data_IF_303202462478
#
_entry.id   IF_303202462478
#
_cell.length_a   1.000
_cell.length_b   1.000
_cell.length_c   1.000
_cell.angle_alpha   90.00
_cell.angle_beta   90.00
_cell.angle_gamma   90.00
#
_symmetry.space_group_name_H-M   'P 1'
#
loop_
_entity.id
_entity.type
_entity.pdbx_description
1 polymer ?
#
# COMPACT_ATOMS: atom_id res chain seq x y z
N UNK A 1 10.13 -11.19 -8.64
CA UNK A 1 9.46 -12.05 -7.14
C UNK A 1 8.04 -11.68 -7.11
N UNK A 2 7.20 -12.83 -6.78
CA UNK A 2 5.61 -12.23 -6.51
C UNK A 2 4.99 -12.14 -4.90
N UNK A 3 4.81 -10.57 -4.92
CA UNK A 3 4.07 -10.64 -3.66
C UNK A 3 2.28 -10.93 -4.11
N UNK A 4 2.21 -12.22 -3.08
CA UNK A 4 0.70 -12.19 -3.16
C UNK A 4 0.86 -12.78 -1.38
N UNK A 5 -0.06 -11.95 -0.58
CA UNK A 5 -1.12 -12.52 0.29
C UNK A 5 -2.49 -13.12 0.06
N UNK A 6 -1.62 -14.79 0.10
CA UNK A 6 -2.39 -15.76 0.13
C UNK A 6 -3.94 -15.80 1.15
N UNK A 7 -3.25 -15.11 2.13
CA UNK A 7 -4.57 -14.76 3.01
C UNK A 7 -5.62 -13.78 2.46
N UNK A 8 -4.94 -12.75 1.79
CA UNK A 8 -6.42 -11.49 1.38
C UNK A 8 -7.01 -12.25 0.27
N UNK A 9 -6.38 -12.73 -0.66
CA UNK A 9 -7.35 -13.36 -1.52
C UNK A 9 -8.55 -14.68 -1.32
N UNK A 10 -8.89 -14.38 -0.15
CA UNK A 10 -10.07 -15.11 0.27
C UNK A 10 -10.98 -14.52 1.09
N UNK A 11 -10.48 -13.40 0.97
CA UNK A 11 -11.15 -12.08 1.83
C UNK A 11 -12.00 -11.36 1.01
N UNK A 12 -11.63 -11.54 -0.38
CA UNK A 12 -12.63 -10.81 -1.46
C UNK A 12 -14.21 -11.53 -0.99
N UNK A 13 -14.64 -12.15 -1.06
CA UNK A 13 -15.81 -13.13 -0.67
C UNK A 13 -16.71 -11.74 0.69
N UNK A 14 -15.94 -10.93 1.02
CA UNK A 14 -16.33 -10.09 2.14
C UNK A 14 -16.82 -8.87 0.89
N UNK A 15 -17.74 -8.62 0.08
CA UNK A 15 -18.50 -7.66 -0.63
C UNK A 15 -18.63 -6.56 -0.10
N UNK A 16 -18.49 -6.56 1.34
CA UNK A 16 -19.02 -5.12 1.65
C UNK A 16 -17.68 -4.10 1.81
N UNK A 17 -17.61 -3.08 0.30
CA UNK A 17 -16.81 -1.92 0.88
C UNK A 17 -17.23 -0.83 1.89
N UNK A 18 -16.67 -0.83 2.65
CA UNK A 18 -17.21 -0.11 4.35
C UNK A 18 -16.24 1.19 4.61
N UNK A 19 -15.32 1.06 3.88
CA UNK A 19 -13.92 2.04 4.15
C UNK A 19 -13.45 2.76 3.13
N UNK A 20 -13.82 4.31 2.93
CA UNK A 20 -12.83 4.85 1.98
C UNK A 20 -11.85 5.56 2.95
N UNK A 21 -10.66 5.46 1.72
CA UNK A 21 -9.61 5.99 1.46
C UNK A 21 -9.41 6.79 0.64
N UNK A 22 -8.60 8.37 1.10
CA UNK A 22 -8.73 9.23 0.04
C UNK A 22 -7.15 9.92 -0.14
N UNK A 23 -7.01 9.65 -1.18
CA UNK A 23 -6.04 9.72 -1.85
C UNK A 23 -5.47 11.22 -2.52
N UNK A 24 -5.26 12.53 -1.81
CA UNK A 24 -5.53 13.47 -2.36
C UNK A 24 -6.76 13.94 -2.88
N UNK A 25 -7.17 13.63 -4.17
CA UNK A 25 -8.60 14.04 -4.98
C UNK A 25 -9.35 12.46 -5.24
N UNK A 26 -8.52 11.57 -4.78
CA UNK A 26 -8.80 10.07 -5.57
C UNK A 26 -9.50 9.15 -4.42
N UNK A 27 -10.64 9.09 -4.80
CA UNK A 27 -11.44 8.17 -3.62
C UNK A 27 -10.89 6.28 -4.08
N UNK A 28 -10.98 5.82 -2.90
CA UNK A 28 -10.74 4.44 -3.11
C UNK A 28 -11.70 3.24 -1.82
N UNK A 29 -12.27 2.60 -2.46
CA UNK A 29 -13.43 2.05 -1.15
C UNK A 29 -13.05 0.50 -1.47
N UNK A 30 -12.30 -0.02 0.03
CA UNK A 30 -12.26 -0.93 0.10
C UNK A 30 -12.88 -1.45 1.35
N UNK A 31 -12.35 -2.41 2.17
CA UNK A 31 -12.94 -3.09 3.16
C UNK A 31 -12.34 -2.83 4.63
N UNK A 32 -12.88 -2.58 5.58
CA UNK A 32 -12.05 -1.85 7.05
C UNK A 32 -11.07 -3.77 7.24
N UNK A 33 -11.59 -4.76 7.09
CA UNK A 33 -10.82 -5.60 6.89
C UNK A 33 -9.27 -5.81 6.66
N UNK A 34 -9.50 -5.67 4.73
CA UNK A 34 -7.82 -5.41 4.07
C UNK A 34 -7.30 -4.19 4.57
N UNK A 35 -8.12 -3.05 4.93
CA UNK A 35 -7.66 -2.37 5.03
C UNK A 35 -6.87 -2.26 6.62
N UNK A 36 -7.38 -2.99 7.64
CA UNK A 36 -6.32 -2.69 9.09
C UNK A 36 -5.46 -3.84 8.92
N UNK A 37 -5.80 -5.13 8.07
CA UNK A 37 -4.92 -5.98 7.93
C UNK A 37 -3.28 -5.24 6.81
N UNK A 38 -3.12 -4.41 5.83
CA UNK A 38 -2.43 -3.55 5.27
C UNK A 38 -2.22 -2.58 5.94
N UNK A 39 -2.72 -1.89 7.01
CA UNK A 39 -2.04 -0.72 7.37
C UNK A 39 -2.14 -0.81 9.18
N UNK A 40 -1.45 -1.20 10.02
CA UNK A 40 -1.61 -0.71 11.24
C UNK A 40 -1.92 0.65 11.79
N UNK A 41 -1.70 1.48 11.15
CA UNK A 41 -2.64 3.04 11.37
C UNK A 41 -3.46 3.00 11.14
N UNK A 42 -4.24 2.23 9.80
CA UNK A 42 -5.79 2.22 9.88
C UNK A 42 -6.08 1.70 10.99
N UNK A 43 -5.65 0.07 11.11
CA UNK A 43 -6.33 -0.84 12.52
C UNK A 43 -5.84 0.11 14.01
N UNK A 44 -5.02 0.80 13.93
CA UNK A 44 -5.37 1.87 14.96
C UNK A 44 -6.10 2.85 15.15
N UNK A 45 -6.78 3.49 14.25
CA UNK A 45 -7.63 4.70 14.48
C UNK A 45 -9.03 3.63 14.30
N UNK A 46 -9.20 2.66 13.84
CA UNK A 46 -10.25 1.80 14.20
C UNK A 46 -10.71 1.16 15.72
N UNK A 47 -9.86 1.10 15.80
CA UNK A 47 -9.99 0.25 17.11
C UNK A 47 -10.04 1.32 18.39
N UNK A 48 -10.01 2.66 17.55
CA UNK A 48 -9.70 4.15 18.69
C UNK A 48 -11.77 4.57 18.62
N UNK A 49 -11.95 4.37 17.01
CA UNK A 49 -13.53 5.04 16.55
C UNK A 49 -13.66 3.69 15.54
N UNK A 50 -14.51 2.88 15.97
CA UNK A 50 -15.21 2.15 14.61
C UNK A 50 -16.32 2.31 13.70
N UNK A 51 -16.53 4.01 14.40
CA UNK A 51 -17.57 4.63 13.40
C UNK A 51 -16.67 5.48 11.58
N UNK A 52 -15.52 5.41 12.32
CA UNK A 52 -14.96 5.94 10.90
C UNK A 52 -15.13 5.34 9.49
N UNK A 53 -15.38 5.97 8.64
CA UNK A 53 -16.24 5.47 6.71
C UNK A 53 -14.89 6.12 6.25
N UNK A 54 -14.24 7.01 6.90
CA UNK A 54 -13.16 7.46 5.49
C UNK A 54 -11.94 8.81 6.68
N UNK A 55 -10.45 7.87 5.89
CA UNK A 55 -9.63 8.04 6.14
C UNK A 55 -8.45 8.68 5.02
N UNK A 56 -8.44 10.15 5.38
CA UNK A 56 -7.24 10.68 4.23
C UNK A 56 -5.75 10.76 4.58
N UNK A 57 -5.06 10.44 3.35
CA UNK A 57 -3.61 10.07 2.93
C UNK A 57 -3.11 11.51 2.15
N UNK A 58 -2.52 12.44 3.36
CA UNK A 58 -1.91 13.75 2.87
C UNK A 58 -1.14 13.61 1.61
N UNK A 59 0.11 12.79 1.89
CA UNK A 59 1.63 12.41 1.17
C UNK A 59 1.25 12.24 -0.38
N UNK A 60 0.22 11.87 -0.69
CA UNK A 60 -0.07 11.24 -2.23
C UNK A 60 0.18 11.84 -3.23
N UNK A 61 0.12 13.11 -3.07
CA UNK A 61 1.17 14.02 -4.26
C UNK A 61 2.52 13.91 -4.17
N UNK A 62 3.37 13.73 -2.87
CA UNK A 62 4.54 13.60 -2.84
C UNK A 62 5.00 12.20 -3.25
N UNK A 63 4.34 11.44 -3.08
CA UNK A 63 4.46 10.16 -3.57
C UNK A 63 4.60 10.04 -4.90
N UNK A 64 3.45 9.97 -5.52
CA UNK A 64 3.45 10.73 -7.19
C UNK A 64 4.81 10.78 -7.66
N UNK A 65 4.77 12.33 -7.21
CA UNK A 65 6.02 13.56 -7.61
C UNK A 65 7.13 12.30 -7.79
N UNK A 66 7.49 11.96 -6.37
CA UNK A 66 8.84 10.90 -6.28
C UNK A 66 8.97 10.24 -7.26
N UNK A 67 8.36 9.47 -7.47
CA UNK A 67 8.43 8.24 -8.08
C UNK A 67 8.28 7.94 -9.73
N UNK A 68 7.75 9.46 -10.60
CA UNK A 68 7.39 9.87 -11.80
C UNK A 68 6.29 8.72 -12.35
N UNK A 69 5.49 8.35 -11.62
CA UNK A 69 4.33 7.54 -11.91
C UNK A 69 3.10 8.42 -12.59
N UNK A 70 1.64 7.54 -13.36
CA UNK A 70 0.87 8.06 -13.08
C UNK A 70 -0.37 8.09 -12.21
N UNK A 71 -1.42 8.94 -11.76
CA UNK A 71 -2.47 8.50 -10.66
C UNK A 71 -3.29 7.31 -11.35
N UNK A 72 -3.32 6.90 -12.49
CA UNK A 72 -3.95 5.56 -12.74
C UNK A 72 -3.25 3.92 -12.94
N UNK A 73 -1.77 4.38 -12.76
CA UNK A 73 -1.14 3.43 -12.13
C UNK A 73 -0.93 3.30 -10.70
N UNK A 74 -0.44 4.18 -10.12
CA UNK A 74 -0.86 4.59 -8.13
C UNK A 74 -2.28 3.68 -8.49
N UNK A 75 -3.29 4.34 -8.67
CA UNK A 75 -5.05 3.62 -8.14
C UNK A 75 -5.16 2.01 -9.27
N UNK A 76 -4.41 1.42 -9.74
CA UNK A 76 -4.38 0.47 -10.10
C UNK A 76 -3.40 -1.18 -9.13
N UNK A 77 -2.33 0.04 -8.82
CA UNK A 77 -1.68 -0.90 -7.85
C UNK A 77 -2.22 -0.90 -6.18
N UNK A 78 -2.80 0.11 -5.94
CA UNK A 78 -3.60 0.15 -4.93
C UNK A 78 -4.76 -0.80 -4.55
N UNK A 79 -5.51 -1.05 -5.99
CA UNK A 79 -7.02 -2.36 -6.12
C UNK A 79 -5.70 -3.26 -6.14
N UNK A 80 -4.38 -3.76 -6.46
CA UNK A 80 -3.68 -4.71 -6.40
C UNK A 80 -3.33 -5.24 -4.86
N UNK A 81 -2.99 -4.35 -4.38
CA UNK A 81 -2.93 -4.41 -3.14
C UNK A 81 -3.85 -4.70 -2.25
N UNK A 82 -4.90 -4.12 -2.13
CA UNK A 82 -6.13 -3.83 -0.96
C UNK A 82 -7.02 -5.19 -1.97
N UNK A 83 -6.97 -5.87 -2.44
CA UNK A 83 -7.53 -7.01 -3.49
C UNK A 83 -6.88 -7.80 -3.01
N UNK A 84 -5.92 -8.00 -2.45
CA UNK A 84 -4.79 -9.50 -2.55
C UNK A 84 -4.20 -9.94 -3.53
N UNK A 85 -4.40 -9.75 -4.89
CA UNK A 85 -3.99 -9.77 -6.39
C UNK A 85 -2.43 -10.01 -6.11
N UNK A 86 -1.92 -10.51 -7.39
CA UNK A 86 -0.22 -11.14 -7.01
C UNK A 86 -0.02 -9.07 -8.03
N UNK A 87 1.14 -8.85 -7.01
CA UNK A 87 2.09 -8.01 -7.53
C UNK A 87 3.36 -8.21 -8.30
N UNK A 88 3.67 -8.31 -9.57
CA UNK A 88 4.97 -8.81 -10.54
C UNK A 88 5.73 -7.74 -10.04
N UNK A 89 6.91 -7.58 -9.33
CA UNK A 89 7.87 -6.39 -8.84
C UNK A 89 8.57 -5.94 -9.81
N UNK A 90 9.17 -4.99 -10.18
CA UNK A 90 9.53 -4.14 -11.40
C UNK A 90 10.40 -3.12 -10.85
N UNK A 91 11.63 -2.28 -11.62
CA UNK A 91 12.06 -0.86 -10.67
C UNK A 91 10.97 0.01 -10.47
N UNK A 92 10.12 0.10 -11.53
CA UNK A 92 8.92 1.63 -11.62
C UNK A 92 8.02 1.00 -10.07
N UNK A 93 7.17 -0.07 -9.55
CA UNK A 93 6.44 -0.37 -8.58
C UNK A 93 7.39 -0.82 -7.53
N UNK A 94 8.98 -1.29 -7.18
CA UNK A 94 9.36 -1.30 -6.29
C UNK A 94 9.63 -0.07 -5.00
N UNK A 95 9.85 1.27 -5.49
CA UNK A 95 9.80 2.40 -4.90
C UNK A 95 8.73 2.91 -4.17
N UNK A 96 7.69 2.44 -4.96
CA UNK A 96 6.52 3.43 -4.86
C UNK A 96 5.66 1.92 -3.54
N UNK A 97 5.81 0.96 -3.30
CA UNK A 97 5.66 -0.15 -2.85
C UNK A 97 6.67 0.10 -0.94
N UNK A 98 7.49 0.72 -1.61
CA UNK A 98 8.36 1.26 -0.27
C UNK A 98 7.91 2.00 -0.10
N UNK A 99 7.20 3.57 -0.45
CA UNK A 99 6.53 4.72 -0.02
C UNK A 99 5.08 4.53 0.71
N UNK A 100 4.41 3.58 -0.55
CA UNK A 100 3.26 3.13 0.23
C UNK A 100 3.57 2.65 1.79
N UNK A 101 4.45 1.44 2.00
CA UNK A 101 4.92 0.57 3.45
C UNK A 101 4.97 1.99 4.31
N UNK A 102 5.46 3.14 4.07
CA UNK A 102 6.02 4.06 5.56
C UNK A 102 4.41 4.77 5.44
N UNK A 103 3.15 5.15 4.28
CA UNK A 103 2.89 5.76 4.95
C UNK A 103 1.23 4.99 5.60
N UNK A 104 1.31 3.53 4.82
CA UNK A 104 0.61 2.60 5.80
C UNK A 104 0.64 1.74 6.98
N UNK A 105 2.43 2.69 7.60
CA UNK A 105 3.10 1.47 8.46
C UNK A 105 2.66 0.26 8.30
N UNK A 106 3.28 -0.23 7.10
CA UNK A 106 2.78 -1.83 7.11
C UNK A 106 5.03 -2.11 6.79
N UNK A 107 5.36 -2.36 7.84
CA UNK A 107 7.07 -2.66 7.68
C UNK A 107 7.21 -3.97 7.08
N UNK A 108 6.32 -5.30 7.40
CA UNK A 108 6.14 -6.14 6.64
C UNK A 108 6.31 -6.27 4.77
N UNK A 109 5.56 -5.69 4.57
CA UNK A 109 5.26 -4.65 2.96
C UNK A 109 7.02 -4.25 2.32
N UNK A 110 7.46 -3.45 3.11
CA UNK A 110 8.92 -2.39 3.12
C UNK A 110 9.63 -3.67 3.32
N UNK A 111 9.97 -4.53 4.01
CA UNK A 111 10.91 -5.05 3.98
C UNK A 111 10.60 -6.31 3.18
N UNK A 112 9.66 -6.82 2.76
CA UNK A 112 9.34 -7.75 1.94
C UNK A 112 9.95 -7.16 0.39
N UNK A 113 9.45 -5.97 0.00
CA UNK A 113 10.15 -5.44 -1.29
C UNK A 113 11.97 -5.13 -1.01
N UNK A 114 11.89 -4.45 -0.45
CA UNK A 114 13.94 -4.37 0.11
C UNK A 114 14.16 -5.43 0.19
N UNK A 115 13.72 -6.59 0.59
CA UNK A 115 14.60 -7.85 0.05
C UNK A 115 14.19 -8.28 -0.89
N UNK A 116 13.63 -7.61 -1.60
CA UNK A 116 13.66 -8.12 -3.65
C UNK A 116 14.59 -7.52 -4.67
N UNK A 117 15.10 -6.92 -3.75
CA UNK A 117 16.15 -5.62 -5.01
C UNK A 117 16.96 -6.74 -4.88
N UNK A 118 17.51 -7.41 -6.43
CA UNK A 118 18.20 -8.23 -6.61
C UNK A 118 19.56 -8.01 -7.03
N UNK A 119 20.03 -6.36 -7.37
CA UNK A 119 20.79 -5.88 -7.03
C UNK A 119 21.51 -4.16 -6.10
N UNK A 120 22.12 -3.76 -5.36
CA UNK A 120 22.72 -2.74 -4.99
C UNK A 120 23.24 -2.15 -5.76
N UNK A 121 22.52 -0.79 -5.53
CA UNK A 121 22.64 -0.03 -6.22
C UNK A 121 22.38 1.55 -5.39
N UNK A 122 22.67 2.74 -5.38
CA UNK A 122 22.94 3.99 -4.74
C UNK A 122 21.66 4.19 -4.65
N UNK A 123 20.82 3.81 -5.46
CA UNK A 123 19.53 4.70 -5.09
C UNK A 123 18.78 3.96 -4.31
N UNK A 124 18.78 2.35 -4.33
CA UNK A 124 18.47 1.70 -3.09
C UNK A 124 18.74 1.20 -1.98
N UNK A 125 20.04 1.41 -1.67
CA UNK A 125 20.95 1.44 -0.34
C UNK A 125 20.29 2.24 0.52
N UNK A 126 20.26 3.44 -0.02
CA UNK A 126 19.62 4.53 1.44
C UNK A 126 18.04 3.40 1.87
N UNK A 127 17.15 3.58 0.82
CA UNK A 127 16.19 2.84 1.59
C UNK A 127 16.34 1.86 2.33
N UNK A 128 17.77 0.48 2.12
CA UNK A 128 17.66 -0.53 2.73
C UNK A 128 18.37 -0.40 4.02
N UNK A 129 19.15 1.17 4.24
CA UNK A 129 19.54 1.49 5.68
C UNK A 129 18.92 2.24 6.53
N UNK A 130 18.04 2.66 6.05
CA UNK A 130 17.07 3.09 7.09
C UNK A 130 15.77 2.67 7.29
N UNK A 131 15.67 1.24 7.24
CA UNK A 131 14.76 0.71 7.25
C UNK A 131 15.45 -0.60 8.38
#
# INVERSE_FOLDING_TARGET
>A
MVLSYKGLGRIETLNSKDLKLIFGNHEFLCNRFSASFLSSKIQKLLINDSTIECIYFEDFLKIISKNHITVSYFEHLLSQLFGGEEIIMNEQNQNLLVDLSKVLENDELGLKVIHSYDDLNEENVMSRLNY
#
